data_IF_191452743573
#
_entry.id   IF_191452743573
#
_cell.length_a   1.000
_cell.length_b   1.000
_cell.length_c   1.000
_cell.angle_alpha   90.00
_cell.angle_beta   90.00
_cell.angle_gamma   90.00
#
_symmetry.space_group_name_H-M   'P 1'
#
loop_
_entity.id
_entity.type
_entity.pdbx_description
1 polymer ?
#
# COMPACT_ATOMS: atom_id res chain seq x y z
N UNK A 1 -57.45 -55.68 -14.11
CA UNK A 1 -56.06 -55.12 -14.77
C UNK A 1 -55.47 -53.77 -14.19
N UNK A 2 -54.95 -53.77 -13.11
CA UNK A 2 -53.95 -52.84 -12.41
C UNK A 2 -52.91 -52.16 -12.72
N UNK A 3 -53.16 -51.28 -13.99
CA UNK A 3 -51.98 -49.91 -13.83
C UNK A 3 -51.34 -50.10 -13.28
N UNK A 4 -49.63 -49.62 -12.51
CA UNK A 4 -48.67 -49.66 -11.48
C UNK A 4 -47.93 -48.30 -12.76
N UNK A 5 -48.84 -47.03 -11.73
CA UNK A 5 -47.99 -45.86 -12.15
C UNK A 5 -46.77 -45.52 -11.82
N UNK A 6 -45.86 -45.37 -12.43
CA UNK A 6 -44.33 -45.01 -12.42
C UNK A 6 -43.74 -43.93 -11.51
N UNK A 7 -43.70 -43.66 -10.60
CA UNK A 7 -43.41 -42.03 -10.58
C UNK A 7 -41.60 -42.20 -10.30
N UNK A 8 -41.39 -41.24 -11.92
CA UNK A 8 -39.81 -41.01 -11.85
C UNK A 8 -39.52 -39.46 -11.04
N UNK A 9 -38.90 -40.10 -9.72
CA UNK A 9 -38.20 -39.07 -9.20
C UNK A 9 -36.67 -38.34 -9.71
N UNK A 10 -36.72 -37.48 -9.95
CA UNK A 10 -35.73 -36.67 -10.45
C UNK A 10 -35.15 -35.91 -9.71
N UNK A 11 -34.23 -36.32 -9.04
CA UNK A 11 -32.87 -36.01 -7.98
C UNK A 11 -32.15 -34.90 -8.44
N UNK A 12 -32.28 -33.69 -8.56
CA UNK A 12 -31.86 -32.40 -8.73
C UNK A 12 -30.66 -32.52 -7.76
N UNK A 13 -29.19 -32.84 -8.50
CA UNK A 13 -28.20 -32.73 -7.55
C UNK A 13 -27.62 -31.23 -7.57
N UNK A 14 -27.86 -30.28 -6.63
CA UNK A 14 -26.95 -29.27 -6.84
C UNK A 14 -26.30 -28.80 -6.29
N UNK A 15 -25.08 -29.10 -7.04
CA UNK A 15 -23.58 -29.35 -7.29
C UNK A 15 -22.92 -27.53 -6.60
N UNK A 16 -22.87 -27.66 -5.69
CA UNK A 16 -22.17 -26.70 -4.71
C UNK A 16 -21.15 -26.50 -5.47
N UNK A 17 -20.26 -25.74 -5.96
CA UNK A 17 -19.16 -25.39 -6.43
C UNK A 17 -18.79 -24.27 -5.46
N UNK A 18 -18.42 -25.18 -4.28
CA UNK A 18 -17.32 -23.88 -3.16
C UNK A 18 -15.87 -24.30 -4.15
N UNK A 19 -16.08 -22.77 -4.88
CA UNK A 19 -14.57 -22.37 -5.35
C UNK A 19 -14.10 -21.85 -3.92
N UNK A 20 -12.77 -22.67 -3.58
CA UNK A 20 -12.37 -22.24 -2.45
C UNK A 20 -11.41 -21.08 -2.70
N UNK A 21 -11.61 -19.92 -2.40
CA UNK A 21 -11.36 -18.44 -2.04
C UNK A 21 -9.48 -19.18 -2.06
N UNK A 22 -8.77 -18.87 -3.48
CA UNK A 22 -7.53 -18.87 -2.92
C UNK A 22 -7.07 -17.87 -2.38
N UNK A 23 -6.53 -17.37 -1.13
CA UNK A 23 -5.79 -17.03 -0.37
C UNK A 23 -4.84 -16.24 -0.90
N UNK A 24 -4.64 -14.87 -1.23
CA UNK A 24 -3.73 -14.30 -1.74
C UNK A 24 -2.32 -14.65 -1.02
N UNK A 25 -1.30 -15.63 -1.69
CA UNK A 25 -0.01 -15.66 -0.43
C UNK A 25 0.35 -14.58 0.07
N UNK A 26 0.37 -13.20 -0.46
CA UNK A 26 1.09 -11.90 -0.04
C UNK A 26 0.03 -11.50 1.03
N UNK A 27 -1.20 -11.20 0.68
CA UNK A 27 -2.39 -11.23 1.62
C UNK A 27 -2.41 -11.84 2.65
N UNK A 28 -1.39 -13.24 2.85
CA UNK A 28 -1.69 -14.26 4.13
C UNK A 28 -0.52 -13.91 4.65
N UNK A 29 0.73 -13.08 4.26
CA UNK A 29 1.71 -12.49 4.90
C UNK A 29 1.37 -11.50 5.27
N UNK A 30 0.55 -10.21 4.78
CA UNK A 30 0.90 -9.03 5.88
C UNK A 30 -0.43 -9.17 6.71
N UNK A 31 -1.71 -10.09 6.65
CA UNK A 31 -2.27 -10.32 7.52
C UNK A 31 -1.88 -11.23 8.73
N UNK A 32 -0.98 -12.28 8.36
CA UNK A 32 -0.26 -12.78 9.79
C UNK A 32 0.65 -11.66 10.57
N UNK A 33 1.26 -10.65 9.92
CA UNK A 33 2.14 -9.79 10.27
C UNK A 33 0.97 -9.17 11.53
N UNK A 34 -0.22 -8.59 10.44
CA UNK A 34 -1.26 -7.63 11.26
C UNK A 34 -1.71 -8.45 12.64
N UNK A 35 -2.15 -9.77 12.50
CA UNK A 35 -3.12 -10.50 13.37
C UNK A 35 -1.76 -10.83 14.54
N UNK A 36 -0.39 -11.12 14.78
CA UNK A 36 0.33 -11.49 15.18
C UNK A 36 0.93 -10.14 15.82
N UNK A 37 0.49 -8.82 15.90
CA UNK A 37 1.14 -7.21 15.61
C UNK A 37 2.76 -7.69 15.51
N UNK A 38 2.96 -8.43 14.82
CA UNK A 38 4.39 -8.83 14.82
C UNK A 38 5.23 -7.36 14.49
N UNK A 39 4.95 -6.53 13.88
CA UNK A 39 5.75 -5.13 13.41
C UNK A 39 5.38 -4.32 14.64
N UNK A 40 4.40 -4.48 14.72
CA UNK A 40 3.59 -3.27 16.80
C UNK A 40 4.82 -2.87 18.07
N UNK A 41 5.10 -1.77 17.18
CA UNK A 41 6.12 -1.28 18.56
C UNK A 41 5.12 -0.04 18.53
N UNK A 42 4.98 0.18 19.85
CA UNK A 42 4.72 1.99 20.41
C UNK A 42 2.87 1.75 19.91
N UNK A 43 2.65 2.85 18.92
CA UNK A 43 1.48 3.13 19.03
C UNK A 43 0.73 3.16 17.83
N UNK A 44 1.20 2.21 16.70
CA UNK A 44 1.70 1.85 15.68
C UNK A 44 1.37 -0.07 15.65
N UNK A 45 0.35 -0.61 14.70
CA UNK A 45 0.37 -1.75 14.18
C UNK A 45 0.98 -1.99 13.19
N UNK A 46 1.15 -0.83 12.37
CA UNK A 46 2.25 -0.71 10.94
C UNK A 46 3.55 -0.61 11.07
N UNK A 47 4.02 -1.16 12.36
CA UNK A 47 5.66 -1.18 12.32
C UNK A 47 6.14 0.41 13.35
N UNK A 48 7.30 0.40 13.53
CA UNK A 48 8.16 1.36 14.18
C UNK A 48 8.16 2.84 12.95
N UNK A 49 8.23 2.84 12.27
CA UNK A 49 8.08 4.30 11.50
C UNK A 49 7.06 4.77 11.14
N UNK A 50 5.57 4.08 11.19
CA UNK A 50 4.64 4.60 11.70
C UNK A 50 3.90 5.07 12.47
N UNK A 51 4.64 5.12 13.86
CA UNK A 51 4.22 5.56 15.03
C UNK A 51 4.81 7.36 14.80
N UNK A 52 3.68 8.26 15.44
CA UNK A 52 3.60 9.28 15.71
C UNK A 52 4.47 10.23 15.36
N UNK A 53 5.74 10.08 16.88
CA UNK A 53 7.10 10.64 17.15
C UNK A 53 7.79 11.05 15.76
N UNK A 54 7.64 9.85 15.09
CA UNK A 54 8.50 9.77 13.97
C UNK A 54 8.25 9.96 12.91
N UNK A 55 7.30 10.66 12.13
CA UNK A 55 6.23 10.77 11.20
C UNK A 55 6.24 12.54 10.80
N UNK A 56 6.93 13.56 11.69
CA UNK A 56 6.38 14.67 12.49
C UNK A 56 7.14 15.18 10.91
N UNK A 57 7.95 14.78 10.26
CA UNK A 57 9.04 15.89 8.93
C UNK A 57 8.53 14.97 7.76
N UNK A 58 8.21 13.72 7.78
CA UNK A 58 6.73 13.17 6.84
C UNK A 58 5.90 13.98 6.80
N UNK A 59 4.44 14.19 8.35
CA UNK A 59 3.54 14.80 8.27
C UNK A 59 3.68 16.54 7.16
N UNK A 60 4.70 17.36 8.07
CA UNK A 60 5.08 18.42 7.11
C UNK A 60 5.52 18.54 5.82
N UNK A 61 6.18 17.92 5.56
CA UNK A 61 6.54 17.34 4.05
C UNK A 61 5.22 17.52 3.30
N UNK A 62 4.43 16.68 3.30
CA UNK A 62 3.58 16.19 2.69
C UNK A 62 2.30 17.57 2.73
N UNK A 63 1.80 18.17 3.51
CA UNK A 63 1.66 19.41 3.82
C UNK A 63 2.01 20.41 2.89
N UNK A 64 3.54 20.64 2.68
CA UNK A 64 4.16 21.02 1.76
C UNK A 64 3.89 21.10 0.71
N UNK A 65 4.22 19.94 0.30
CA UNK A 65 4.31 19.31 -1.15
C UNK A 65 2.71 19.53 -1.56
N UNK A 66 1.14 19.00 -1.00
CA UNK A 66 0.10 19.32 -1.43
C UNK A 66 0.01 20.61 -1.88
N UNK A 67 0.44 21.61 -1.02
CA UNK A 67 0.67 23.61 -1.50
C UNK A 67 0.96 23.55 -2.95
N UNK A 68 2.53 23.13 -2.42
CA UNK A 68 3.37 23.73 -3.76
C UNK A 68 2.67 23.24 -4.92
N UNK A 69 2.21 21.52 -5.16
CA UNK A 69 1.85 21.17 -6.31
C UNK A 69 0.38 20.67 -6.79
N UNK A 70 -0.69 21.87 -5.99
CA UNK A 70 -1.83 21.87 -6.11
C UNK A 70 -2.66 20.93 -5.94
N UNK A 71 -2.03 19.54 -5.19
CA UNK A 71 -2.87 18.27 -5.11
C UNK A 71 -4.12 18.57 -4.54
N UNK A 72 -5.37 17.97 -5.16
CA UNK A 72 -6.87 17.77 -4.80
C UNK A 72 -7.36 16.32 -4.41
N UNK A 73 -6.68 15.12 -4.69
CA UNK A 73 -6.76 14.04 -4.30
C UNK A 73 -5.54 13.06 -4.22
N UNK A 74 -5.80 12.83 -3.07
CA UNK A 74 -4.70 11.60 -2.57
C UNK A 74 -5.06 10.16 -2.40
N UNK A 75 -4.05 9.09 -2.80
CA UNK A 75 -4.36 7.70 -2.21
C UNK A 75 -3.24 7.62 -1.41
N UNK A 76 -3.70 6.98 -0.20
CA UNK A 76 -2.47 6.61 0.48
C UNK A 76 -2.40 4.99 0.08
N UNK A 77 -1.31 4.35 -0.31
CA UNK A 77 -1.58 2.87 -1.25
C UNK A 77 -0.04 2.33 -0.63
N UNK A 78 -0.01 1.49 0.18
CA UNK A 78 -1.26 1.47 1.82
C UNK A 78 -0.87 2.19 2.61
N UNK A 79 -2.13 2.58 3.12
CA UNK A 79 -2.76 2.98 4.41
C UNK A 79 -2.28 3.11 5.61
N UNK A 80 -2.03 1.35 5.57
CA UNK A 80 -1.75 0.59 7.15
C UNK A 80 -3.09 0.71 8.07
N UNK A 81 -2.70 1.45 9.26
CA UNK A 81 -3.20 1.62 10.28
C UNK A 81 -3.83 2.94 10.79
N UNK A 82 -3.70 3.98 9.31
CA UNK A 82 -3.98 5.36 9.47
C UNK A 82 -3.49 6.25 10.58
N UNK A 83 -2.46 5.75 11.64
CA UNK A 83 -2.19 6.36 12.24
C UNK A 83 -1.38 7.58 12.59
N UNK A 84 -0.92 7.87 11.27
CA UNK A 84 0.34 9.22 11.34
C UNK A 84 -0.27 9.71 10.49
N UNK A 85 -1.23 9.18 9.36
CA UNK A 85 -1.62 9.78 7.84
C UNK A 85 -2.78 10.79 8.87
N UNK A 86 -3.73 10.12 9.40
CA UNK A 86 -4.66 11.16 10.19
C UNK A 86 -4.31 12.61 11.14
N UNK A 87 -3.06 12.61 10.66
CA UNK A 87 -2.21 14.09 11.56
C UNK A 87 -1.74 15.02 10.41
N UNK A 88 -1.85 14.12 9.25
CA UNK A 88 -1.17 15.86 8.11
C UNK A 88 -2.80 16.20 7.62
N UNK A 89 -2.19 17.68 7.84
CA UNK A 89 -3.08 18.70 7.45
C UNK A 89 -3.20 18.31 5.60
N UNK A 90 -4.45 17.78 4.80
CA UNK A 90 -4.12 17.52 3.66
C UNK A 90 -5.29 18.61 3.66
N UNK A 91 -5.76 19.70 3.93
CA UNK A 91 -6.64 20.78 3.23
C UNK A 91 -7.83 19.68 3.09
N UNK A 92 -8.56 20.51 2.40
CA UNK A 92 -9.68 20.18 1.35
C UNK A 92 -9.76 18.68 -0.04
N UNK A 93 -8.47 18.27 0.47
CA UNK A 93 -7.91 17.20 -0.40
C UNK A 93 -8.66 15.87 -0.14
N UNK A 94 -9.57 15.20 -1.33
CA UNK A 94 -9.71 13.99 -1.24
C UNK A 94 -8.71 12.90 -0.26
N UNK A 95 -9.18 11.93 -0.18
CA UNK A 95 -8.53 10.64 0.15
C UNK A 95 -9.45 9.55 0.30
N UNK A 96 -8.46 8.68 0.00
CA UNK A 96 -9.22 7.41 -0.32
C UNK A 96 -7.42 5.95 0.28
N UNK A 97 -7.88 5.45 1.37
CA UNK A 97 -6.75 4.65 1.67
C UNK A 97 -6.83 3.12 1.09
N UNK A 98 -6.34 2.50 1.00
CA UNK A 98 -6.15 1.05 0.34
C UNK A 98 -4.94 0.06 1.18
N UNK A 99 -5.21 -1.18 1.67
CA UNK A 99 -4.40 -1.82 2.03
C UNK A 99 -4.92 -3.46 1.52
N UNK A 100 -3.96 -4.16 1.98
CA UNK A 100 -4.39 -5.45 1.35
C UNK A 100 -4.97 -6.40 2.45
N UNK A 101 -4.64 -5.93 4.12
CA UNK A 101 -5.16 -6.49 5.07
C UNK A 101 -7.27 -5.64 5.28
N UNK A 102 -7.95 -6.60 5.14
CA UNK A 102 -9.02 -6.99 5.59
C UNK A 102 -9.32 -6.08 6.53
N UNK A 103 -8.92 -6.57 8.09
CA UNK A 103 -9.52 -6.58 9.06
C UNK A 103 -8.79 -5.35 9.53
N UNK A 104 -8.39 -4.45 8.96
CA UNK A 104 -7.20 -3.47 9.11
C UNK A 104 -8.02 -2.29 8.31
N UNK A 105 -8.90 -2.59 7.28
CA UNK A 105 -9.48 -1.78 6.29
C UNK A 105 -10.87 -1.34 7.20
N UNK A 106 -11.63 -2.94 7.80
CA UNK A 106 -12.64 -2.84 8.42
C UNK A 106 -12.49 -1.44 9.61
N UNK A 107 -11.26 -1.97 10.34
CA UNK A 107 -11.31 -0.94 11.46
C UNK A 107 -11.23 0.45 10.83
N UNK A 108 -9.97 0.84 10.28
CA UNK A 108 -10.24 2.03 9.38
C UNK A 108 -11.81 2.54 9.30
N UNK A 109 -12.19 1.80 8.74
CA UNK A 109 -13.66 2.50 8.24
C UNK A 109 -14.90 2.65 9.16
N UNK A 110 -14.37 1.42 10.38
CA UNK A 110 -15.34 1.66 11.53
C UNK A 110 -14.55 2.79 12.32
N UNK A 111 -13.78 3.65 12.41
CA UNK A 111 -12.89 4.99 13.18
C UNK A 111 -12.85 6.15 12.37
N UNK A 112 -13.29 6.26 10.95
CA UNK A 112 -12.59 7.06 10.07
C UNK A 112 -13.60 7.02 9.16
N UNK A 113 -14.16 6.64 9.22
CA UNK A 113 -15.15 6.08 7.55
C UNK A 113 -16.17 7.52 7.27
N UNK A 114 -16.56 7.98 8.27
CA UNK A 114 -17.22 8.99 8.38
C UNK A 114 -16.88 10.52 7.53
N UNK A 115 -15.33 10.55 7.59
CA UNK A 115 -14.12 11.69 6.81
C UNK A 115 -13.96 10.88 5.85
N UNK A 116 -13.32 10.31 5.27
CA UNK A 116 -12.22 9.59 4.92
C UNK A 116 -12.70 8.36 4.46
N UNK A 117 -12.26 7.91 3.05
CA UNK A 117 -12.75 6.49 2.15
C UNK A 117 -11.70 5.56 2.76
N UNK A 118 -12.04 4.20 2.67
CA UNK A 118 -10.64 2.85 2.73
C UNK A 118 -11.12 2.12 2.15
N UNK A 119 -10.18 1.40 1.49
CA UNK A 119 -10.68 0.21 0.24
C UNK A 119 -9.81 -1.20 0.42
N UNK A 120 -10.04 -2.26 0.64
CA UNK A 120 -9.49 -3.31 0.89
C UNK A 120 -9.05 -3.88 -1.09
N UNK A 121 -7.45 -4.10 -0.78
CA UNK A 121 -7.34 -3.98 -2.30
C UNK A 121 -5.68 -4.58 -2.37
N UNK A 122 -5.03 -5.83 -3.02
CA UNK A 122 -3.96 -6.11 -3.67
C UNK A 122 -3.66 -4.97 -4.42
N UNK A 123 -2.55 -4.26 -4.41
CA UNK A 123 -1.81 -3.21 -5.06
C UNK A 123 -1.25 -4.10 -6.48
N UNK A 124 -0.95 -5.27 -5.92
CA UNK A 124 0.16 -6.08 -7.13
C UNK A 124 -0.87 -6.62 -8.21
N UNK A 125 -2.26 -6.54 -7.87
CA UNK A 125 -2.87 -7.61 -9.31
C UNK A 125 -3.92 -5.97 -9.63
N UNK A 126 -4.31 -5.18 -8.57
CA UNK A 126 -5.40 -4.61 -8.82
C UNK A 126 -4.74 -2.99 -9.42
N UNK A 127 -5.38 -2.10 -10.02
CA UNK A 127 -5.38 -0.76 -10.41
C UNK A 127 -6.38 0.00 -9.42
N UNK A 128 -5.64 1.33 -8.77
CA UNK A 128 -6.29 2.39 -7.72
C UNK A 128 -7.00 3.06 -8.98
N UNK A 129 -7.97 3.91 -8.39
CA UNK A 129 -8.68 5.25 -9.02
C UNK A 129 -7.81 6.27 -9.31
N UNK A 130 -7.76 6.63 -10.00
CA UNK A 130 -7.08 8.33 -10.26
C UNK A 130 -6.97 9.03 -9.82
N UNK A 131 -5.68 9.93 -9.29
CA UNK A 131 -5.61 10.86 -8.30
C UNK A 131 -4.45 11.48 -8.73
N UNK A 132 -4.89 12.85 -7.86
CA UNK A 132 -3.01 13.73 -7.94
C UNK A 132 -2.09 13.10 -7.55
N UNK A 133 -2.24 12.52 -6.42
CA UNK A 133 -0.53 11.88 -5.59
C UNK A 133 -1.11 10.46 -4.99
N UNK A 134 -0.40 9.85 -5.54
CA UNK A 134 -0.13 8.21 -4.71
C UNK A 134 1.19 8.35 -3.80
N UNK A 135 0.54 8.28 -2.29
CA UNK A 135 1.65 8.17 -1.49
C UNK A 135 1.93 6.23 -1.02
N UNK A 136 3.04 5.87 -1.61
CA UNK A 136 3.45 4.41 -1.08
C UNK A 136 4.28 4.42 -0.08
N UNK A 137 4.14 4.65 1.33
CA UNK A 137 5.18 4.78 2.24
C UNK A 137 5.41 3.17 2.57
N UNK A 138 6.80 2.78 2.75
CA UNK A 138 7.25 1.96 3.39
C UNK A 138 6.86 0.21 2.44
N UNK A 139 6.00 0.32 2.30
CA UNK A 139 5.68 -1.01 1.44
C UNK A 139 6.80 -1.57 0.68
N UNK A 140 6.95 -0.80 -0.78
CA UNK A 140 7.71 -1.27 -1.58
C UNK A 140 9.15 -2.21 -0.81
N UNK A 141 10.07 -2.08 -0.15
CA UNK A 141 10.75 -1.95 1.09
C UNK A 141 10.57 -3.99 1.33
N UNK A 142 9.27 -4.36 1.28
CA UNK A 142 8.88 -5.92 2.14
C UNK A 142 7.73 -6.23 0.77
N UNK A 143 8.33 -6.12 -0.76
CA UNK A 143 8.01 -6.93 -1.84
C UNK A 143 9.03 -6.87 -2.60
N UNK A 144 9.40 -8.42 -3.47
CA UNK A 144 10.18 -8.57 -3.95
C UNK A 144 10.07 -7.86 -5.62
N UNK A 145 11.35 -7.43 -6.24
CA UNK A 145 11.58 -6.84 -7.34
C UNK A 145 10.38 -6.77 -8.76
N UNK A 146 9.90 -7.96 -8.49
CA UNK A 146 9.04 -8.48 -9.62
C UNK A 146 7.60 -7.60 -9.42
N UNK A 147 7.22 -8.02 -8.21
CA UNK A 147 5.72 -7.41 -7.19
C UNK A 147 6.04 -6.24 -7.17
N UNK A 148 7.14 -5.40 -6.56
CA UNK A 148 7.64 -3.73 -7.38
C UNK A 148 7.13 -3.38 -8.10
N UNK A 149 7.76 -3.88 -9.00
CA UNK A 149 7.43 -3.49 -10.67
C UNK A 149 6.11 -3.78 -11.21
N UNK A 150 4.83 -4.69 -10.80
CA UNK A 150 3.53 -4.91 -10.66
C UNK A 150 3.17 -3.45 -10.39
N UNK A 151 3.39 -2.82 -8.90
CA UNK A 151 2.76 -1.86 -7.98
C UNK A 151 2.89 -0.97 -8.88
N UNK A 152 4.11 -0.61 -9.40
CA UNK A 152 4.20 0.94 -9.53
C UNK A 152 3.76 0.48 -11.41
N UNK A 153 3.59 -0.36 -12.17
CA UNK A 153 2.38 -0.44 -13.52
C UNK A 153 1.49 -0.24 -13.15
N UNK A 154 0.35 -0.66 -11.99
CA UNK A 154 -0.73 -0.82 -11.88
C UNK A 154 -1.17 1.08 -11.18
N UNK A 155 0.17 1.59 -10.54
CA UNK A 155 0.03 2.86 -9.87
C UNK A 155 0.12 3.61 -11.43
N UNK A 156 0.65 3.07 -12.58
CA UNK A 156 1.11 3.97 -13.57
C UNK A 156 -0.08 4.05 -14.75
N UNK A 157 -1.29 2.91 -14.59
CA UNK A 157 -2.14 2.44 -15.32
C UNK A 157 -3.17 3.44 -14.61
N UNK A 158 -3.11 3.64 -13.16
CA UNK A 158 -4.53 4.50 -12.80
C UNK A 158 -4.63 5.73 -13.41
N UNK A 159 -3.28 6.55 -14.18
CA UNK A 159 -3.52 7.75 -14.33
C UNK A 159 -3.44 8.82 -13.50
N UNK A 160 -2.65 8.39 -12.34
CA UNK A 160 -2.11 9.47 -11.60
C UNK A 160 -1.38 10.09 -11.55
N UNK A 161 -1.16 11.08 -11.21
CA UNK A 161 0.12 12.64 -11.67
C UNK A 161 1.39 12.29 -10.95
N UNK A 162 1.03 12.27 -9.74
CA UNK A 162 2.33 12.29 -8.90
C UNK A 162 2.21 11.01 -8.00
N UNK A 163 3.40 9.96 -7.73
CA UNK A 163 3.81 9.06 -6.65
C UNK A 163 5.19 9.94 -5.81
N UNK A 164 4.34 9.68 -4.36
CA UNK A 164 5.69 9.80 -3.50
C UNK A 164 5.76 9.15 -2.73
N UNK A 165 6.72 8.07 -2.57
CA UNK A 165 7.19 6.82 -2.09
C UNK A 165 8.68 6.90 -1.41
N UNK A 166 8.69 5.81 -0.42
CA UNK A 166 10.16 5.98 0.76
C UNK A 166 10.91 5.37 -0.46
N UNK A 167 12.29 6.13 -0.40
CA UNK A 167 13.76 5.57 -0.90
C UNK A 167 14.63 5.52 -0.06
N UNK A 168 16.02 4.77 -0.23
CA UNK A 168 16.72 5.10 0.91
C UNK A 168 17.89 5.74 0.34
N UNK A 169 18.31 6.92 -0.18
CA UNK A 169 19.48 7.27 -0.50
C UNK A 169 20.81 6.63 -0.66
N UNK A 170 20.85 6.27 0.34
CA UNK A 170 22.31 5.85 1.09
C UNK A 170 22.65 4.28 0.57
N UNK A 171 21.65 3.82 -0.39
CA UNK A 171 21.51 2.22 -0.72
C UNK A 171 22.46 2.46 -2.06
N UNK A 172 23.69 1.28 -1.74
CA UNK A 172 23.99 1.60 -3.58
C UNK A 172 24.10 0.49 -4.06
N UNK A 173 24.01 -0.49 -3.47
CA UNK A 173 22.92 -1.88 -4.49
C UNK A 173 21.64 -2.40 -3.92
N UNK A 174 21.01 -2.50 -4.64
CA UNK A 174 19.53 -2.96 -4.71
C UNK A 174 19.34 -4.32 -4.37
N UNK A 175 20.50 -5.09 -4.86
CA UNK A 175 20.60 -6.13 -4.41
C UNK A 175 20.83 -7.35 -3.16
N UNK A 176 20.45 -8.13 -2.56
CA UNK A 176 19.45 -9.08 -3.41
C UNK A 176 18.18 -8.94 -2.87
N UNK A 177 16.90 -9.51 -3.96
CA UNK A 177 15.81 -9.96 -3.75
C UNK A 177 15.22 -10.64 -2.25
N UNK A 178 13.98 -10.20 -1.85
CA UNK A 178 13.61 -11.18 -1.02
C UNK A 178 12.31 -11.60 -1.13
N UNK A 179 12.10 -12.28 -0.04
CA UNK A 179 10.80 -13.30 0.43
C UNK A 179 9.47 -11.75 0.85
N UNK A 180 8.14 -11.70 0.57
CA UNK A 180 7.08 -10.75 0.57
C UNK A 180 7.24 -11.22 2.71
N UNK A 181 7.32 -9.71 2.64
CA UNK A 181 6.99 -9.34 4.44
C UNK A 181 8.83 -9.14 5.17
N UNK A 182 9.52 -9.66 4.13
CA UNK A 182 11.05 -9.32 4.83
C UNK A 182 11.49 -7.81 4.37
N UNK A 183 12.31 -7.39 4.76
CA UNK A 183 12.17 -5.49 4.81
C UNK A 183 13.90 -5.72 4.21
N UNK A 184 14.01 -4.58 3.00
CA UNK A 184 15.36 -4.02 2.42
C UNK A 184 14.96 -2.51 2.07
N UNK A 185 15.75 -1.72 1.98
CA UNK A 185 16.17 -0.29 1.76
C UNK A 185 16.39 -0.75 0.16
N UNK A 186 15.68 0.20 -0.34
CA UNK A 186 15.48 0.80 -1.85
C UNK A 186 16.21 2.03 -1.99
N UNK A 187 17.35 1.85 -2.89
CA UNK A 187 16.96 2.74 -4.11
C UNK A 187 16.46 3.62 -5.52
N UNK A 188 15.30 3.59 -5.58
CA UNK A 188 14.80 3.76 -6.71
C UNK A 188 15.91 4.40 -7.69
N UNK A 189 16.49 5.43 -7.53
CA UNK A 189 17.67 5.67 -8.74
C UNK A 189 18.73 4.94 -9.07
N UNK A 190 18.76 3.55 -8.20
CA UNK A 190 19.86 2.64 -8.61
C UNK A 190 18.94 1.34 -9.55
N UNK A 191 20.15 0.42 -10.52
CA UNK A 191 19.46 -0.43 -11.04
C UNK A 191 18.37 -1.58 -10.10
N UNK A 192 17.99 -2.52 -10.44
CA UNK A 192 17.04 -2.17 -10.99
C UNK A 192 16.42 -1.30 -11.82
N UNK A 193 15.84 -0.26 -10.96
CA UNK A 193 15.01 0.68 -11.40
C UNK A 193 15.20 1.63 -12.02
N UNK A 194 16.26 2.33 -11.68
CA UNK A 194 16.80 3.14 -12.31
C UNK A 194 15.82 4.68 -12.57
N UNK A 195 15.07 5.72 -11.84
CA UNK A 195 14.05 6.36 -12.19
C UNK A 195 15.07 7.36 -12.26
N UNK A 196 14.66 8.77 -12.57
CA UNK A 196 15.11 10.14 -12.69
C UNK A 196 15.48 10.64 -11.26
N UNK A 197 15.95 11.65 -11.38
CA UNK A 197 16.29 12.16 -10.12
C UNK A 197 14.49 12.93 -9.87
N UNK A 198 14.00 12.53 -8.44
CA UNK A 198 12.87 13.33 -8.13
C UNK A 198 12.55 14.40 -7.52
N UNK A 199 11.24 15.14 -8.18
CA UNK A 199 11.46 16.76 -8.36
C UNK A 199 11.35 17.28 -6.51
N UNK A 200 11.07 16.23 -5.45
CA UNK A 200 10.94 16.78 -4.26
C UNK A 200 11.43 15.48 -3.11
N UNK A 201 12.28 15.88 -1.96
CA UNK A 201 12.49 14.93 -1.45
C UNK A 201 12.34 15.18 0.17
N UNK A 202 11.72 14.47 1.01
CA UNK A 202 11.19 14.73 2.46
C UNK A 202 12.33 14.02 3.43
N UNK A 203 13.18 14.53 4.25
CA UNK A 203 13.97 13.41 4.75
C UNK A 203 13.35 12.87 6.02
N UNK A 204 13.59 11.87 6.11
CA UNK A 204 12.68 11.59 7.63
C UNK A 204 13.55 11.30 8.64
N UNK A 205 13.61 11.54 9.74
CA UNK A 205 14.86 11.15 10.81
C UNK A 205 13.76 10.13 11.86
N UNK A 206 14.22 8.93 11.27
CA UNK A 206 13.55 7.76 12.22
C UNK A 206 15.38 7.39 12.89
N UNK A 207 15.32 7.42 14.33
CA UNK A 207 16.36 7.32 15.25
C UNK A 207 17.08 5.75 14.89
N UNK A 208 16.40 4.80 14.06
CA UNK A 208 16.89 3.69 13.70
C UNK A 208 17.89 3.48 12.70
N UNK A 209 19.73 2.94 12.95
CA UNK A 209 20.48 2.81 11.97
C UNK A 209 20.52 1.72 10.74
N UNK A 210 18.77 1.36 10.73
CA UNK A 210 18.83 0.74 9.85
C UNK A 210 17.85 1.29 9.04
N UNK A 211 17.15 2.27 9.36
CA UNK A 211 16.34 3.38 8.43
C UNK A 211 17.13 4.91 8.46
N UNK A 212 18.79 4.66 8.18
CA UNK A 212 19.34 6.12 7.72
C UNK A 212 19.34 6.41 6.32
N UNK A 213 19.65 7.47 5.79
CA UNK A 213 18.90 8.31 4.66
C UNK A 213 17.90 7.55 4.15
N UNK A 214 16.47 7.36 4.70
CA UNK A 214 15.40 7.23 4.25
C UNK A 214 14.85 8.59 4.01
N UNK A 215 14.04 8.70 2.83
CA UNK A 215 13.39 9.90 2.53
C UNK A 215 11.89 9.52 1.71
N UNK A 216 11.03 10.32 1.71
CA UNK A 216 10.02 10.30 0.85
C UNK A 216 10.65 11.04 -0.18
N UNK A 217 9.94 10.69 -1.35
CA UNK A 217 10.60 10.92 -2.69
C UNK A 217 9.21 11.37 -3.84
N UNK A 218 9.85 12.37 -4.20
CA UNK A 218 8.05 12.86 -5.24
C UNK A 218 8.98 12.60 -6.58
N UNK A 219 7.93 11.72 -7.87
CA UNK A 219 8.19 11.79 -9.09
C UNK A 219 6.77 12.27 -9.87
N UNK A 220 7.19 12.81 -11.49
CA UNK A 220 5.95 12.78 -12.06
C UNK A 220 5.94 10.86 -12.37
N UNK A 221 4.62 10.26 -12.24
CA UNK A 221 4.54 8.70 -12.64
C UNK A 221 4.61 8.35 -13.54
N UNK A 222 4.56 9.18 -14.70
CA UNK A 222 4.51 8.99 -16.57
C UNK A 222 6.20 9.37 -16.43
N UNK A 223 7.12 9.90 -15.81
CA UNK A 223 8.47 9.69 -16.19
C UNK A 223 9.60 8.58 -15.90
N UNK A 224 8.60 7.81 -15.29
CA UNK A 224 9.09 6.42 -14.59
C UNK A 224 9.33 5.49 -15.60
N UNK A 225 10.44 4.38 -15.98
CA UNK A 225 10.56 3.64 -16.75
C UNK A 225 10.18 2.41 -15.62
N UNK A 226 8.97 1.95 -16.15
CA UNK A 226 8.31 0.94 -15.77
C UNK A 226 7.47 -0.11 -16.47
#
# INVERSE_FOLDING_TARGET
MKMKSLVLSTLFCVMFNFTAAHNDPVEEVFTHIYKTKFWQLGDSVSGPGSELRFTEKARNGIRDLIKRFDIKSIADAPCGDFNWMRHVDIGECTYIGYDIVQDLIERNIRFFGETRSFRHLNLIENVIEKVDLIICRDMLAHLTHEQIFKVLRNFKKSGSKYILMTTGLTTVDNSPDITPGEVRRINFERAPFNFPRPLALIEENVPFECERGKHLALWFLDDLNI
#
